data_IF_082260483973
#
_entry.id   IF_082260483973
#
_cell.length_a   1.000
_cell.length_b   1.000
_cell.length_c   1.000
_cell.angle_alpha   90.00
_cell.angle_beta   90.00
_cell.angle_gamma   90.00
#
_symmetry.space_group_name_H-M   'P 1'
#
loop_
_entity.id
_entity.type
_entity.pdbx_description
1 polymer ?
#
# COMPACT_ATOMS: atom_id res chain seq x y z
N UNK A 1 4.73 12.04 22.93
CA UNK A 1 4.13 11.83 21.70
C UNK A 1 4.09 10.31 21.67
N UNK A 2 2.96 9.97 21.07
CA UNK A 2 2.52 8.75 21.41
C UNK A 2 3.26 7.95 19.43
N UNK A 3 3.34 7.06 19.72
CA UNK A 3 3.95 6.12 18.18
C UNK A 3 2.95 6.57 16.91
N UNK A 4 1.68 6.82 17.29
CA UNK A 4 0.58 7.65 16.27
C UNK A 4 0.92 9.10 15.75
N UNK A 5 1.10 9.79 16.92
CA UNK A 5 1.95 11.19 16.65
C UNK A 5 2.74 11.48 16.18
N UNK A 6 3.90 10.55 16.27
CA UNK A 6 4.54 10.75 15.13
C UNK A 6 4.50 9.63 13.37
N UNK A 7 4.11 8.99 13.73
CA UNK A 7 3.46 8.72 12.38
C UNK A 7 2.49 9.39 11.29
N UNK A 8 1.45 10.11 12.06
CA UNK A 8 0.71 11.27 11.58
C UNK A 8 1.74 12.22 10.80
N UNK A 9 2.55 12.56 11.71
CA UNK A 9 3.64 13.99 11.48
C UNK A 9 4.78 13.15 10.26
N UNK A 10 5.12 12.22 9.63
CA UNK A 10 5.83 11.79 8.95
C UNK A 10 5.27 11.66 7.62
N UNK A 11 3.56 11.03 7.64
CA UNK A 11 3.13 11.05 6.76
C UNK A 11 2.69 12.60 6.65
N UNK A 12 2.41 13.31 6.80
CA UNK A 12 2.18 15.31 6.39
C UNK A 12 3.20 15.32 5.81
N UNK A 13 4.73 15.27 6.20
CA UNK A 13 5.85 15.61 5.53
C UNK A 13 6.08 15.02 4.72
N UNK A 14 5.57 14.07 4.10
CA UNK A 14 6.07 13.25 2.95
C UNK A 14 4.99 13.77 1.76
N UNK A 15 3.40 13.73 2.44
CA UNK A 15 2.58 14.47 2.07
C UNK A 15 2.81 15.71 0.81
N UNK A 16 3.56 16.69 2.05
CA UNK A 16 3.88 17.72 0.99
C UNK A 16 5.29 18.15 0.13
N UNK A 17 6.09 16.88 0.44
CA UNK A 17 7.06 16.54 -0.50
C UNK A 17 6.73 15.96 -1.82
N UNK A 18 5.52 15.37 -1.80
CA UNK A 18 4.77 14.66 -3.20
C UNK A 18 4.10 15.79 -3.42
N UNK A 19 3.61 16.41 -2.95
CA UNK A 19 2.60 17.63 -3.60
C UNK A 19 3.78 18.62 -5.05
N UNK A 20 4.87 18.41 -4.06
CA UNK A 20 5.91 19.15 -5.37
C UNK A 20 6.67 18.61 -6.21
N UNK A 21 6.01 16.92 -6.16
CA UNK A 21 6.62 16.30 -7.29
C UNK A 21 5.61 16.45 -8.23
N UNK A 22 4.13 16.40 -7.80
CA UNK A 22 2.85 16.06 -8.87
C UNK A 22 3.19 17.76 -9.45
N UNK A 23 3.25 18.57 -9.04
CA UNK A 23 3.30 19.91 -9.48
C UNK A 23 4.18 19.98 -10.45
N UNK A 24 5.53 19.47 -10.38
CA UNK A 24 6.45 19.49 -11.25
C UNK A 24 6.45 18.52 -12.36
N UNK A 25 5.58 17.51 -12.53
CA UNK A 25 4.84 16.55 -13.52
C UNK A 25 3.27 17.38 -14.17
N UNK A 26 3.01 18.45 -14.01
CA UNK A 26 1.90 18.88 -14.45
C UNK A 26 0.53 18.10 -14.08
N UNK A 27 0.97 17.47 -13.00
CA UNK A 27 -0.24 16.73 -12.32
C UNK A 27 -1.19 17.34 -11.28
N UNK A 28 -2.09 17.93 -11.65
CA UNK A 28 -3.30 18.91 -11.15
C UNK A 28 -4.16 18.13 -9.73
N UNK A 29 -3.40 17.79 -8.77
CA UNK A 29 -4.30 16.74 -7.82
C UNK A 29 -5.10 17.85 -6.42
N UNK A 30 -6.41 17.44 -6.34
CA UNK A 30 -7.17 18.14 -5.37
C UNK A 30 -6.59 17.02 -3.85
N UNK A 31 -6.14 17.57 -3.00
CA UNK A 31 -5.68 16.61 -1.84
C UNK A 31 -6.74 16.50 -0.73
N UNK A 32 -6.76 15.75 -0.93
CA UNK A 32 -8.07 15.59 0.48
C UNK A 32 -7.88 15.73 1.92
N UNK A 33 -8.00 16.68 2.71
CA UNK A 33 -8.29 17.06 4.27
C UNK A 33 -9.31 16.59 5.14
N UNK A 34 -10.30 16.06 4.43
CA UNK A 34 -12.09 15.78 5.01
C UNK A 34 -11.37 13.94 5.72
N UNK A 35 -11.44 14.17 6.95
CA UNK A 35 -11.60 12.62 7.67
C UNK A 35 -12.22 11.28 6.95
N UNK A 36 -13.66 11.97 6.61
CA UNK A 36 -14.16 10.91 6.31
C UNK A 36 -13.86 10.44 4.32
N UNK A 37 -13.43 11.33 3.88
CA UNK A 37 -12.93 10.76 2.60
C UNK A 37 -11.30 10.15 2.86
N UNK A 38 -10.82 10.85 3.47
CA UNK A 38 -9.41 9.93 3.82
C UNK A 38 -10.08 8.41 4.14
N UNK A 39 -10.84 8.28 5.33
CA UNK A 39 -11.07 7.19 5.71
C UNK A 39 -11.64 6.09 4.85
N UNK A 40 -11.99 6.74 3.79
CA UNK A 40 -12.57 5.94 2.12
C UNK A 40 -11.24 5.70 1.50
N UNK A 41 -10.10 5.88 1.83
CA UNK A 41 -9.20 5.66 1.03
C UNK A 41 -8.93 6.74 0.50
N UNK A 42 -8.56 7.74 0.46
CA UNK A 42 -8.91 8.87 -0.77
C UNK A 42 -8.02 9.99 -0.11
N UNK A 43 -6.78 10.35 -0.17
CA UNK A 43 -5.88 11.56 -0.15
C UNK A 43 -5.97 12.40 -1.33
N UNK A 44 -5.83 12.03 -2.74
CA UNK A 44 -6.00 12.95 -3.74
C UNK A 44 -7.19 12.22 -4.70
N UNK A 45 -7.45 13.92 -5.11
CA UNK A 45 -8.64 13.32 -6.26
C UNK A 45 -8.09 14.28 -7.17
N UNK A 46 -7.73 13.38 -8.67
CA UNK A 46 -7.57 13.68 -10.12
C UNK A 46 -8.56 14.13 -10.73
N UNK A 47 -8.97 14.74 -11.51
CA UNK A 47 -10.23 15.69 -12.05
C UNK A 47 -9.54 15.22 -13.23
N UNK A 48 -10.02 14.47 -14.26
CA UNK A 48 -9.97 14.43 -15.94
C UNK A 48 -11.66 14.37 -16.60
N UNK A 49 -11.54 13.69 -17.48
CA UNK A 49 -12.86 12.67 -18.09
C UNK A 49 -13.75 11.79 -16.82
N UNK A 50 -12.56 10.63 -16.53
CA UNK A 50 -12.96 10.16 -15.12
C UNK A 50 -12.07 10.76 -14.18
N UNK A 51 -12.86 10.63 -12.56
CA UNK A 51 -12.28 11.12 -11.66
C UNK A 51 -11.69 9.66 -11.27
N UNK A 52 -10.06 9.85 -10.70
CA UNK A 52 -9.63 9.33 -11.00
C UNK A 52 -9.36 9.29 -8.98
N UNK A 53 -9.60 8.78 -7.71
CA UNK A 53 -9.72 8.65 -6.85
C UNK A 53 -8.61 7.62 -6.14
N UNK A 54 -6.88 8.40 -5.24
CA UNK A 54 -6.04 7.70 -5.00
C UNK A 54 -5.85 8.05 -3.83
N UNK A 55 -5.33 6.67 -3.71
CA UNK A 55 -4.42 6.40 -2.08
C UNK A 55 -3.24 6.55 -1.85
N UNK A 56 -2.48 6.61 -1.12
CA UNK A 56 -1.25 7.14 -1.07
C UNK A 56 -0.84 6.36 -0.22
N UNK A 57 -0.34 5.50 -0.64
CA UNK A 57 0.06 4.42 0.47
C UNK A 57 2.16 4.18 0.54
N UNK A 58 2.59 4.52 1.81
CA UNK A 58 4.30 4.47 1.59
C UNK A 58 5.01 3.70 2.49
N UNK A 59 6.51 3.66 2.04
CA UNK A 59 6.70 2.52 2.97
C UNK A 59 7.74 2.93 3.79
N UNK A 60 7.15 3.66 4.41
CA UNK A 60 7.80 4.65 6.02
C UNK A 60 8.66 4.00 6.34
N UNK A 61 8.93 2.53 6.85
CA UNK A 61 9.51 1.60 7.77
C UNK A 61 11.00 1.74 7.36
N UNK A 62 11.11 1.96 5.96
CA UNK A 62 12.24 1.40 4.95
C UNK A 62 12.84 2.58 4.43
N UNK A 63 12.95 3.66 4.90
CA UNK A 63 13.55 4.90 4.55
C UNK A 63 15.28 4.90 4.64
N UNK A 64 15.87 5.21 3.46
CA UNK A 64 16.78 5.11 2.44
C UNK A 64 17.24 3.50 2.32
N UNK A 65 16.09 3.17 1.99
CA UNK A 65 16.31 1.48 1.26
C UNK A 65 14.87 1.92 0.22
N UNK A 66 15.49 0.64 -0.84
CA UNK A 66 14.95 0.49 -2.19
C UNK A 66 14.30 -1.23 -1.86
N UNK A 67 12.66 -1.26 -1.91
CA UNK A 67 12.26 -2.48 -1.75
C UNK A 67 11.64 -3.11 -3.15
N UNK A 68 12.05 -3.89 -3.90
CA UNK A 68 11.35 -5.16 -4.94
C UNK A 68 9.97 -5.20 -4.78
N UNK A 69 9.49 -4.90 -3.92
CA UNK A 69 8.07 -5.31 -3.54
C UNK A 69 7.21 -4.47 -2.50
N UNK A 70 6.02 -4.41 -2.33
CA UNK A 70 5.24 -3.98 -1.72
C UNK A 70 3.68 -4.77 -0.98
N UNK A 71 3.25 -4.69 0.32
CA UNK A 71 3.01 -5.16 0.99
C UNK A 71 1.03 -4.41 0.86
N UNK A 72 -0.13 -5.30 0.58
CA UNK A 72 -1.07 -4.70 0.64
C UNK A 72 -2.14 -5.61 1.38
N UNK A 73 -2.70 -4.88 2.18
CA UNK A 73 -3.30 -5.14 3.53
C UNK A 73 -4.39 -6.41 2.98
N UNK A 74 -4.66 -7.08 4.23
CA UNK A 74 -5.98 -8.14 3.86
C UNK A 74 -6.31 -7.81 5.26
N UNK A 75 -5.72 -8.11 5.69
CA UNK A 75 -6.50 -8.10 7.27
C UNK A 75 -5.60 -7.72 8.58
N UNK A 76 -6.09 -7.50 9.28
CA UNK A 76 -5.30 -7.39 11.00
C UNK A 76 -6.32 -7.02 12.25
N UNK A 77 -5.55 -7.46 13.03
CA UNK A 77 -6.25 -7.10 14.61
C UNK A 77 -6.57 -6.00 15.27
N UNK A 78 -7.53 -5.58 15.44
CA UNK A 78 -7.70 -4.48 16.45
C UNK A 78 -8.33 -4.56 17.88
N UNK A 79 -8.06 -4.44 18.90
CA UNK A 79 -8.71 -5.33 20.48
C UNK A 79 -9.01 -6.41 20.39
N UNK A 80 -8.14 -7.65 19.73
CA UNK A 80 -8.38 -9.06 19.51
C UNK A 80 -9.47 -9.01 18.20
N UNK A 81 -10.57 -8.05 17.36
CA UNK A 81 -11.25 -7.88 16.65
C UNK A 81 -10.53 -8.19 15.21
N UNK A 82 -10.66 -9.44 14.56
CA UNK A 82 -10.35 -9.08 13.03
C UNK A 82 -11.05 -7.92 12.32
N UNK A 83 -9.98 -7.19 11.77
CA UNK A 83 -10.36 -6.04 10.78
C UNK A 83 -9.96 -6.31 9.14
N UNK A 84 -10.93 -5.94 8.20
CA UNK A 84 -10.47 -6.48 7.06
C UNK A 84 -9.78 -5.11 6.12
N UNK A 85 -8.33 -5.88 5.69
CA UNK A 85 -7.62 -4.35 4.91
C UNK A 85 -8.15 -4.01 4.09
N UNK A 86 -7.23 -2.82 3.90
CA UNK A 86 -7.82 -1.90 2.85
C UNK A 86 -7.83 -2.14 1.66
N UNK A 87 -6.97 -3.12 0.95
CA UNK A 87 -7.33 -3.93 -0.17
C UNK A 87 -8.55 -4.59 -0.62
N UNK A 88 -9.20 -5.33 0.67
CA UNK A 88 -10.26 -6.29 0.48
C UNK A 88 -11.25 -5.54 1.06
N UNK A 89 -11.50 -4.32 1.49
CA UNK A 89 -12.20 -3.59 1.99
C UNK A 89 -13.33 -2.83 1.09
N UNK A 90 -14.51 -3.07 0.76
CA UNK A 90 -15.75 -2.64 -0.15
C UNK A 90 -15.93 -0.88 0.01
N UNK A 91 -15.88 -0.86 1.37
CA UNK A 91 -15.82 1.18 2.03
C UNK A 91 -15.28 1.76 1.24
N UNK A 92 -13.83 0.95 0.81
CA UNK A 92 -12.63 1.61 0.70
C UNK A 92 -13.33 2.23 -1.20
N UNK A 93 -13.25 3.37 -1.73
CA UNK A 93 -13.73 4.27 -2.43
C UNK A 93 -12.52 4.67 -3.51
N UNK A 94 -11.51 4.04 -3.22
CA UNK A 94 -10.16 4.00 -3.78
C UNK A 94 -9.99 3.27 -5.49
N UNK A 95 -9.63 3.99 -6.42
CA UNK A 95 -9.41 3.24 -7.69
C UNK A 95 -8.16 3.14 -7.89
N UNK A 96 -6.65 3.86 -8.04
CA UNK A 96 -6.13 4.10 -7.97
C UNK A 96 -5.09 4.13 -6.49
N UNK A 97 -4.16 3.24 -6.25
CA UNK A 97 -3.08 3.45 -5.23
C UNK A 97 -1.39 4.13 -5.58
N UNK A 98 -1.19 5.21 -5.06
CA UNK A 98 0.01 5.75 -5.03
C UNK A 98 0.99 4.90 -4.51
N UNK A 99 2.08 4.07 -4.63
CA UNK A 99 3.06 3.67 -3.75
C UNK A 99 4.10 4.18 -3.74
N UNK A 100 4.39 4.60 -2.58
CA UNK A 100 5.26 5.14 -2.81
C UNK A 100 6.44 4.29 -2.04
N UNK A 101 7.78 4.29 -2.74
CA UNK A 101 8.99 3.40 -2.47
C UNK A 101 10.00 3.79 -2.42
N UNK A 102 11.02 2.92 -2.20
CA UNK A 102 12.76 4.20 -2.20
C UNK A 102 12.35 5.22 -1.91
N UNK A 103 11.84 5.60 -0.39
CA UNK A 103 12.16 7.01 -0.27
C UNK A 103 13.79 7.40 0.91
N UNK A 104 14.17 7.96 0.45
CA UNK A 104 15.44 8.58 0.81
C UNK A 104 15.53 9.89 1.30
N UNK A 105 15.79 10.55 2.40
CA UNK A 105 15.86 11.31 3.38
C UNK A 105 17.02 12.27 3.15
N UNK A 106 16.65 13.58 3.47
CA UNK A 106 17.91 15.06 3.64
C UNK A 106 18.76 13.88 4.82
N UNK A 107 18.09 13.87 6.22
CA UNK A 107 18.87 13.12 7.57
C UNK A 107 17.83 11.96 8.07
N UNK A 108 18.13 11.09 8.07
CA UNK A 108 17.40 9.94 8.77
C UNK A 108 16.64 10.34 10.12
N UNK A 109 17.16 11.21 10.75
CA UNK A 109 16.90 11.11 12.53
C UNK A 109 16.07 12.35 12.48
N UNK A 110 15.85 13.31 11.28
CA UNK A 110 15.13 13.94 10.90
C UNK A 110 14.75 14.41 9.96
N UNK A 111 13.42 14.00 9.77
CA UNK A 111 11.99 14.07 8.37
C UNK A 111 12.44 15.40 8.41
N UNK A 112 12.50 16.70 9.13
CA UNK A 112 11.41 17.85 9.07
C UNK A 112 12.74 19.17 7.69
N UNK A 113 13.96 18.49 7.58
CA UNK A 113 14.97 18.13 7.07
C UNK A 113 14.64 18.32 5.57
N UNK A 114 13.10 17.10 5.32
CA UNK A 114 13.25 16.88 3.96
C UNK A 114 13.50 15.71 3.00
N UNK A 115 13.06 15.47 2.06
CA UNK A 115 13.21 14.17 1.46
C UNK A 115 14.15 14.38 0.15
N UNK A 116 15.11 13.71 -0.39
CA UNK A 116 15.86 13.42 -1.38
C UNK A 116 15.36 13.29 -2.63
N UNK A 117 14.44 12.11 -2.54
CA UNK A 117 13.86 11.52 -3.91
C UNK A 117 13.06 10.42 -2.93
N UNK A 118 11.88 10.00 -3.72
CA UNK A 118 11.39 8.60 -3.67
C UNK A 118 10.83 7.98 -5.15
N UNK A 119 10.12 7.12 -4.84
CA UNK A 119 9.53 6.45 -6.50
C UNK A 119 8.02 6.16 -6.03
N UNK A 120 7.45 6.54 -7.22
CA UNK A 120 5.68 6.55 -7.05
C UNK A 120 5.39 6.14 -8.14
N UNK A 121 4.74 4.68 -7.97
CA UNK A 121 3.98 3.51 -8.65
C UNK A 121 2.46 3.53 -8.64
N UNK A 122 2.03 4.27 -9.85
CA UNK A 122 0.42 4.11 -9.41
C UNK A 122 -0.04 2.67 -10.49
N UNK A 123 -1.04 1.67 -9.01
CA UNK A 123 -1.78 0.80 -9.61
C UNK A 123 -3.03 0.89 -9.68
N UNK A 124 -3.65 0.59 -10.56
CA UNK A 124 -5.04 0.80 -10.77
C UNK A 124 -5.72 -0.32 -9.86
N UNK A 125 -6.63 -0.16 -9.03
CA UNK A 125 -7.08 -1.42 -8.16
C UNK A 125 -7.94 -2.43 -8.69
N UNK A 126 -8.88 -1.79 -9.55
CA UNK A 126 -9.81 -2.12 -10.65
C UNK A 126 -8.67 -3.65 -11.27
N UNK A 127 -7.73 -3.46 -11.96
CA UNK A 127 -7.05 -4.11 -12.61
C UNK A 127 -6.25 -5.39 -11.61
N UNK A 128 -6.00 -4.96 -10.54
CA UNK A 128 -5.27 -5.84 -9.62
C UNK A 128 -6.21 -6.62 -9.13
N UNK A 129 -7.43 -6.44 -8.80
CA UNK A 129 -8.64 -7.21 -8.58
C UNK A 129 -8.62 -8.50 -9.44
N UNK A 130 -8.69 -7.89 -10.57
CA UNK A 130 -9.07 -8.79 -12.19
C UNK A 130 -8.33 -9.68 -11.95
N UNK A 131 -7.16 -9.11 -12.14
CA UNK A 131 -5.67 -9.91 -12.26
C UNK A 131 -5.54 -10.98 -11.16
N UNK A 132 -5.86 -10.89 -9.64
CA UNK A 132 -5.84 -11.37 -8.83
C UNK A 132 -6.88 -12.80 -9.01
N UNK A 133 -8.35 -11.86 -8.96
CA UNK A 133 -9.26 -13.14 -9.64
C UNK A 133 -8.89 -14.27 -10.59
N UNK A 134 -8.21 -13.94 -11.74
CA UNK A 134 -7.39 -14.76 -12.85
C UNK A 134 -6.64 -15.68 -12.92
N UNK A 135 -6.11 -15.57 -11.09
CA UNK A 135 -5.12 -16.39 -11.11
C UNK A 135 -5.63 -17.49 -9.83
N UNK A 136 -7.33 -17.22 -10.05
CA UNK A 136 -7.81 -17.47 -8.03
C UNK A 136 -7.86 -17.20 -7.06
N UNK A 137 -7.10 -16.07 -6.82
CA UNK A 137 -7.22 -15.15 -5.65
C UNK A 137 -8.16 -14.39 -5.70
N UNK A 138 -9.23 -14.68 -5.04
CA UNK A 138 -10.56 -13.61 -5.27
C UNK A 138 -10.53 -13.73 -3.50
N UNK A 139 -11.52 -12.51 -3.74
CA UNK A 139 -11.54 -11.91 -1.87
C UNK A 139 -11.72 -13.22 -1.20
N UNK A 140 -12.50 -14.26 -1.28
CA UNK A 140 -13.11 -15.69 -0.91
C UNK A 140 -11.58 -16.20 -0.41
N UNK A 141 -11.00 -16.60 -1.51
CA UNK A 141 -9.68 -17.14 -1.12
C UNK A 141 -8.87 -16.62 -0.45
N UNK A 142 -8.92 -15.08 -0.82
CA UNK A 142 -7.40 -14.05 0.06
C UNK A 142 -7.95 -14.30 1.79
N UNK A 143 -9.56 -14.74 2.22
CA UNK A 143 -9.75 -14.73 3.23
C UNK A 143 -9.63 -15.67 3.59
N UNK A 144 -10.13 -17.20 3.48
CA UNK A 144 -9.38 -18.30 3.52
C UNK A 144 -7.88 -18.56 3.66
N UNK A 145 -6.89 -17.84 3.30
CA UNK A 145 -5.88 -18.15 3.80
C UNK A 145 -5.78 -17.12 5.13
N UNK A 146 -6.20 -15.99 4.69
CA UNK A 146 -6.14 -15.63 6.45
C UNK A 146 -6.57 -16.23 7.31
N UNK A 147 -7.71 -16.69 7.69
CA UNK A 147 -8.23 -18.09 8.62
C UNK A 147 -7.18 -19.18 8.32
N UNK A 148 -6.58 -19.71 8.09
CA UNK A 148 -5.84 -20.51 8.26
C UNK A 148 -4.16 -20.11 8.68
N UNK A 149 -4.12 -19.14 8.12
CA UNK A 149 -2.45 -18.55 8.42
C UNK A 149 -2.86 -18.15 10.13
N UNK A 150 -4.08 -17.58 10.69
CA UNK A 150 -4.60 -17.28 12.13
C UNK A 150 -4.62 -18.46 12.61
N UNK A 151 -5.80 -19.71 12.60
CA UNK A 151 -6.15 -20.90 12.91
C UNK A 151 -5.12 -22.18 13.25
N UNK A 152 -3.61 -22.03 12.34
CA UNK A 152 -2.96 -22.98 12.49
C UNK A 152 -1.86 -22.72 13.16
N UNK A 153 -1.87 -21.57 13.96
CA UNK A 153 -0.91 -20.85 14.54
C UNK A 153 0.55 -20.48 13.71
N UNK A 154 0.41 -20.44 12.40
CA UNK A 154 1.55 -20.28 11.36
C UNK A 154 2.46 -19.39 11.90
N UNK A 155 3.84 -19.74 12.38
CA UNK A 155 5.04 -18.34 13.10
C UNK A 155 5.63 -18.25 12.01
N UNK A 156 5.80 -18.52 10.55
CA UNK A 156 6.23 -18.30 9.34
C UNK A 156 5.87 -17.02 8.69
N UNK A 157 7.20 -16.13 8.48
CA UNK A 157 6.37 -14.53 8.25
C UNK A 157 6.23 -14.56 6.81
N UNK A 158 6.74 -15.56 5.82
CA UNK A 158 6.53 -15.38 4.50
C UNK A 158 5.84 -17.01 4.21
N UNK A 159 4.91 -16.93 3.26
CA UNK A 159 3.59 -17.95 3.46
C UNK A 159 4.07 -18.06 1.70
N UNK A 160 4.52 -19.08 0.85
CA UNK A 160 4.24 -19.21 -0.65
C UNK A 160 2.76 -19.80 -1.07
N UNK A 161 1.81 -19.52 -1.91
CA UNK A 161 0.84 -19.98 -2.36
C UNK A 161 0.50 -20.54 -3.17
N UNK A 162 -0.13 -21.27 -3.68
CA UNK A 162 0.01 -21.98 -4.86
C UNK A 162 -0.38 -21.49 -6.30
N UNK A 163 -0.93 -20.29 -5.89
CA UNK A 163 -1.35 -19.47 -7.48
C UNK A 163 -0.72 -18.26 -7.85
N UNK A 164 0.42 -18.39 -7.46
CA UNK A 164 1.35 -16.95 -7.86
C UNK A 164 3.09 -17.70 -7.50
N UNK A 165 4.27 -17.44 -8.38
CA UNK A 165 5.03 -17.68 -8.00
C UNK A 165 5.61 -17.09 -6.78
N UNK A 166 6.32 -17.56 -6.04
CA UNK A 166 6.87 -16.77 -4.67
C UNK A 166 8.28 -15.92 -5.20
N UNK A 167 9.15 -16.33 -6.20
CA UNK A 167 10.19 -16.00 -6.98
C UNK A 167 9.91 -14.63 -7.41
N UNK A 168 8.93 -14.82 -8.63
CA UNK A 168 8.83 -13.86 -9.52
C UNK A 168 7.53 -12.69 -9.43
N UNK A 169 6.35 -13.34 -8.68
CA UNK A 169 5.30 -12.39 -9.03
C UNK A 169 4.69 -11.94 -7.13
N UNK A 170 4.87 -13.18 -5.93
CA UNK A 170 4.53 -12.30 -4.87
C UNK A 170 3.89 -13.85 -3.34
N UNK A 171 3.91 -13.24 -2.11
CA UNK A 171 3.31 -14.66 -1.58
C UNK A 171 2.61 -13.93 -0.31
N UNK A 172 1.76 -14.54 0.42
CA UNK A 172 1.31 -13.80 1.88
C UNK A 172 2.52 -13.62 2.88
N UNK A 173 2.57 -12.88 3.14
CA UNK A 173 3.16 -11.75 4.94
C UNK A 173 2.64 -12.03 5.77
N UNK A 174 2.46 -12.45 6.93
CA UNK A 174 2.54 -12.55 8.09
C UNK A 174 3.13 -12.40 9.25
N UNK A 175 2.86 -11.14 9.82
CA UNK A 175 3.66 -10.55 11.25
C UNK A 175 2.93 -10.85 12.51
N UNK A 176 2.80 -12.11 12.73
CA UNK A 176 2.71 -12.26 14.09
C UNK A 176 3.35 -12.05 15.46
N UNK A 177 4.86 -11.60 15.11
CA UNK A 177 4.83 -10.66 16.22
C UNK A 177 4.87 -9.09 16.27
N UNK A 178 3.85 -8.61 15.44
CA UNK A 178 3.23 -6.94 15.84
C UNK A 178 1.64 -7.70 16.67
N UNK A 179 1.39 -6.31 17.21
CA UNK A 179 0.32 -6.68 18.01
C UNK A 179 -1.00 -6.52 17.41
N UNK A 180 -1.39 -6.00 15.87
CA UNK A 180 -2.06 -6.66 15.28
C UNK A 180 -2.39 -7.53 13.89
N UNK A 181 -0.94 -8.42 14.20
CA UNK A 181 -0.87 -9.66 13.30
C UNK A 181 -0.85 -9.52 11.84
N UNK A 182 -0.85 -8.27 11.26
CA UNK A 182 -1.38 -8.28 10.03
C UNK A 182 -1.25 -9.20 9.06
N UNK A 183 -1.97 -9.64 8.06
CA UNK A 183 -1.55 -10.27 6.99
C UNK A 183 -1.95 -9.61 5.57
N UNK A 184 -0.83 -9.24 4.64
CA UNK A 184 -0.56 -9.31 3.90
C UNK A 184 -0.49 -9.69 2.24
N UNK A 185 -0.85 -9.44 1.57
CA UNK A 185 -0.40 -10.30 -0.17
C UNK A 185 1.05 -8.55 -0.46
N UNK A 186 1.55 -9.73 -0.25
CA UNK A 186 3.23 -8.98 -0.88
C UNK A 186 3.40 -9.22 -2.50
N UNK A 187 3.38 -8.25 -3.26
CA UNK A 187 3.54 -8.77 -4.50
C UNK A 187 4.69 -8.05 -5.23
N UNK A 188 5.26 -8.27 -6.14
CA UNK A 188 6.88 -7.96 -6.89
C UNK A 188 6.30 -6.13 -7.57
N UNK A 189 6.96 -5.57 -7.14
CA UNK A 189 6.31 -4.17 -8.32
C UNK A 189 6.82 -4.78 -9.84
N UNK A 190 7.96 -4.77 -9.85
CA UNK A 190 8.32 -5.39 -11.36
C UNK A 190 7.59 -6.37 -12.03
N UNK A 191 6.92 -7.01 -11.34
CA UNK A 191 5.51 -8.06 -12.02
C UNK A 191 4.32 -7.29 -12.03
N UNK A 192 3.94 -6.27 -10.97
CA UNK A 192 2.74 -5.25 -11.38
C UNK A 192 3.05 -4.60 -12.89
N UNK A 193 4.08 -4.04 -12.77
CA UNK A 193 4.19 -3.19 -13.52
C UNK A 193 4.15 -4.24 -15.44
N UNK A 194 5.03 -5.27 -15.44
CA UNK A 194 5.13 -6.07 -16.62
C UNK A 194 3.37 -6.81 -16.65
N UNK A 195 2.57 -7.01 -15.86
CA UNK A 195 1.28 -7.11 -16.27
C UNK A 195 0.34 -6.48 -16.65
N UNK A 196 1.11 -4.97 -16.78
CA UNK A 196 0.34 -3.54 -17.05
C UNK A 196 -1.26 -3.33 -16.31
N UNK A 197 -0.92 -3.60 -14.71
CA UNK A 197 -1.80 -3.62 -13.56
C UNK A 197 -1.18 -2.31 -12.68
N UNK A 198 -0.25 -1.65 -13.16
CA UNK A 198 0.46 -0.59 -12.71
C UNK A 198 1.77 -0.21 -13.57
N UNK A 199 2.06 1.49 -13.42
CA UNK A 199 2.90 2.19 -13.69
C UNK A 199 3.52 2.87 -13.24
N UNK A 200 4.24 3.07 -13.07
CA UNK A 200 5.91 3.77 -12.76
C UNK A 200 5.46 5.51 -13.08
N UNK A 201 5.30 6.39 -12.26
CA UNK A 201 4.59 7.64 -12.42
C UNK A 201 6.02 8.87 -11.82
N UNK A 202 6.69 8.08 -11.16
CA UNK A 202 7.71 9.05 -10.72
C UNK A 202 9.11 8.29 -10.26
N UNK A 203 10.52 8.63 -10.19
CA UNK A 203 11.25 9.20 -10.92
C UNK A 203 10.71 8.31 -12.36
#
# INVERSE_FOLDING_TARGET
>A
MSHFERDLNKEKLLGKFLDGIYESLNLEFERIEDISLQQQGIDLIYLQNETILIDEKAQLDYLNKSLPTFTFELSYLKNDAQKIGWLLDNNKKTTHYFLITGIYTNEKSDLSKGFKSCVITSVNRKKLMKHLQSKGLDKTRLLQYDSDLRDFEVKTIKNPIAEINFKTEGLLYFSPQLAEKPINLQLRLKYLLKIGVAKQIYP
#
